data_IF_583667785247
#
_entry.id   IF_583667785247
#
_cell.length_a   1.000
_cell.length_b   1.000
_cell.length_c   1.000
_cell.angle_alpha   90.00
_cell.angle_beta   90.00
_cell.angle_gamma   90.00
#
_symmetry.space_group_name_H-M   'P 1'
#
loop_
_entity.id
_entity.type
_entity.pdbx_description
1 polymer ?
#
# COMPACT_ATOMS: atom_id res chain seq x y z
N UNK A 1 17.59 -37.30 -25.16
CA UNK A 1 17.42 -35.80 -24.36
C UNK A 1 15.70 -35.68 -24.37
N UNK A 2 15.62 -35.62 -22.65
CA UNK A 2 14.69 -35.63 -22.47
C UNK A 2 13.67 -34.15 -22.01
N UNK A 3 13.06 -33.66 -22.75
CA UNK A 3 12.35 -32.48 -22.30
C UNK A 3 11.55 -32.88 -21.13
N UNK A 4 12.24 -32.32 -19.69
CA UNK A 4 11.00 -32.25 -19.01
C UNK A 4 9.82 -31.19 -19.11
N UNK A 5 9.15 -31.96 -18.85
CA UNK A 5 7.67 -31.24 -19.10
C UNK A 5 7.53 -30.48 -17.89
N UNK A 6 7.67 -29.44 -18.04
CA UNK A 6 7.26 -28.11 -17.12
C UNK A 6 5.24 -28.42 -16.74
N UNK A 7 4.80 -29.16 -16.58
CA UNK A 7 3.69 -29.26 -15.95
C UNK A 7 3.89 -29.46 -14.33
N UNK A 8 3.44 -28.07 -13.99
CA UNK A 8 2.66 -28.20 -12.93
C UNK A 8 2.86 -27.36 -11.56
N UNK A 9 3.79 -25.84 -12.21
CA UNK A 9 4.05 -25.06 -11.48
C UNK A 9 2.59 -24.20 -11.87
N UNK A 10 1.79 -24.14 -10.27
CA UNK A 10 0.92 -22.53 -11.09
C UNK A 10 2.40 -21.58 -11.46
N UNK A 11 1.92 -20.81 -12.67
CA UNK A 11 2.58 -19.93 -13.62
C UNK A 11 2.93 -18.48 -12.81
N UNK A 12 4.36 -18.61 -12.53
CA UNK A 12 4.68 -17.66 -11.55
C UNK A 12 4.43 -15.97 -11.90
N UNK A 13 4.09 -15.67 -12.97
CA UNK A 13 3.39 -14.66 -13.44
C UNK A 13 2.03 -14.71 -13.51
N UNK A 14 1.07 -16.04 -13.05
CA UNK A 14 -0.30 -15.64 -12.65
C UNK A 14 -0.44 -15.21 -11.53
N UNK A 15 0.47 -15.88 -10.53
CA UNK A 15 0.64 -15.35 -9.03
C UNK A 15 1.06 -13.72 -8.52
N UNK A 16 2.30 -13.89 -9.66
CA UNK A 16 2.92 -12.35 -9.26
C UNK A 16 1.65 -11.56 -9.67
N UNK A 17 1.05 -11.50 -10.92
CA UNK A 17 -0.12 -10.37 -11.47
C UNK A 17 -1.33 -10.55 -10.21
N UNK A 18 -1.57 -11.95 -9.65
CA UNK A 18 -2.91 -11.63 -9.04
C UNK A 18 -2.48 -10.49 -7.19
N UNK A 19 -1.60 -11.14 -7.14
CA UNK A 19 -0.63 -10.37 -6.12
C UNK A 19 -0.91 -8.55 -6.21
N UNK A 20 -0.18 -8.46 -7.46
CA UNK A 20 -0.05 -7.13 -8.04
C UNK A 20 -1.63 -6.28 -7.77
N UNK A 21 -2.76 -7.11 -8.39
CA UNK A 21 -3.66 -6.62 -8.52
C UNK A 21 -4.37 -6.30 -7.03
N UNK A 22 -4.62 -7.41 -5.83
CA UNK A 22 -5.00 -7.45 -5.06
C UNK A 22 -4.64 -5.99 -4.02
N UNK A 23 -2.89 -5.63 -4.86
CA UNK A 23 -2.30 -4.55 -3.79
C UNK A 23 -2.81 -3.34 -4.56
N UNK A 24 -2.64 -3.09 -5.63
CA UNK A 24 -4.13 -2.15 -6.44
C UNK A 24 -5.06 -1.88 -6.05
N UNK A 25 -6.14 -3.05 -5.68
CA UNK A 25 -7.28 -3.22 -5.49
C UNK A 25 -7.20 -2.25 -3.82
N UNK A 26 -6.61 -2.63 -3.09
CA UNK A 26 -6.46 -2.06 -1.35
C UNK A 26 -6.08 -0.60 -2.14
N UNK A 27 -4.99 -0.44 -2.57
CA UNK A 27 -4.41 1.20 -2.34
C UNK A 27 -5.11 1.86 -3.06
N UNK A 28 -6.18 1.85 -4.51
CA UNK A 28 -6.87 2.74 -5.40
C UNK A 28 -8.53 2.57 -4.89
N UNK A 29 -9.44 1.46 -4.37
CA UNK A 29 -10.29 1.08 -4.30
C UNK A 29 -10.95 0.56 -2.63
N UNK A 30 -10.08 0.77 -1.90
CA UNK A 30 -9.88 0.63 -0.42
C UNK A 30 -9.10 1.81 0.06
N UNK A 31 -9.32 2.58 0.07
CA UNK A 31 -7.55 3.74 0.50
C UNK A 31 -8.39 3.80 2.15
N UNK A 32 -6.85 3.31 2.72
CA UNK A 32 -7.15 3.87 4.40
C UNK A 32 -6.85 5.14 4.26
N UNK A 33 -7.43 6.33 5.12
CA UNK A 33 -6.98 7.53 5.42
C UNK A 33 -5.89 8.58 4.89
N UNK A 34 -4.68 7.71 5.87
CA UNK A 34 -3.25 7.69 5.62
C UNK A 34 -2.64 7.44 3.89
N UNK A 35 -3.57 6.34 3.08
CA UNK A 35 -3.37 6.11 1.90
C UNK A 35 -3.63 6.89 0.85
N UNK A 36 -4.99 7.45 1.38
CA UNK A 36 -5.77 8.93 0.68
C UNK A 36 -4.88 9.86 0.34
N UNK A 37 -4.56 10.44 1.69
CA UNK A 37 -3.46 11.46 1.76
C UNK A 37 -2.14 11.01 0.65
N UNK A 38 -1.32 10.06 0.95
CA UNK A 38 -0.58 9.85 -0.33
C UNK A 38 -1.10 10.19 -1.71
N UNK A 39 -2.06 9.46 -2.03
CA UNK A 39 -2.24 9.20 -3.73
C UNK A 39 -3.14 10.64 -4.18
N UNK A 40 -3.01 11.78 -2.95
CA UNK A 40 -3.32 13.21 -3.27
C UNK A 40 -1.83 13.60 -3.62
N UNK A 41 -0.90 13.05 -3.39
CA UNK A 41 0.66 13.54 -4.30
C UNK A 41 0.67 12.81 -5.67
N UNK A 42 1.73 13.66 -6.33
CA UNK A 42 1.35 13.43 -7.61
C UNK A 42 2.17 12.24 -7.88
N UNK A 43 3.80 12.12 -7.20
CA UNK A 43 4.44 10.88 -7.48
C UNK A 43 3.82 9.64 -6.96
N UNK A 44 3.28 9.33 -6.00
CA UNK A 44 2.57 8.60 -5.64
C UNK A 44 1.66 7.66 -6.52
N UNK A 45 0.69 8.84 -6.75
CA UNK A 45 -0.05 8.45 -8.26
C UNK A 45 0.54 7.88 -9.62
N UNK A 46 1.96 8.54 -10.26
CA UNK A 46 2.82 8.05 -11.09
C UNK A 46 3.29 6.60 -10.63
N UNK A 47 3.49 6.15 -9.61
CA UNK A 47 3.90 5.19 -8.94
C UNK A 47 2.61 4.02 -9.08
N UNK A 48 1.88 4.13 -9.28
CA UNK A 48 0.41 3.74 -8.68
C UNK A 48 0.16 3.02 -10.97
N UNK A 49 0.01 4.33 -11.15
CA UNK A 49 0.27 4.02 -13.23
C UNK A 49 1.58 3.12 -13.45
N UNK A 50 2.61 3.51 -12.93
CA UNK A 50 3.66 2.20 -13.44
C UNK A 50 3.39 0.75 -13.41
N UNK A 51 2.91 0.85 -11.94
CA UNK A 51 2.69 -0.75 -11.60
C UNK A 51 1.10 -1.32 -12.49
N UNK A 52 -0.03 -0.21 -12.83
CA UNK A 52 -0.91 -0.73 -13.82
C UNK A 52 -0.02 -1.01 -14.99
N UNK A 53 0.88 -0.38 -15.54
CA UNK A 53 0.79 -0.61 -16.56
C UNK A 53 2.03 -1.93 -16.66
N UNK A 54 2.94 -2.45 -15.44
CA UNK A 54 3.32 -3.31 -15.52
C UNK A 54 2.75 -4.81 -15.55
N UNK A 55 1.31 -4.79 -14.67
CA UNK A 55 -0.13 -5.65 -14.71
C UNK A 55 -0.60 -5.51 -16.06
N UNK A 56 -0.57 -4.22 -17.09
CA UNK A 56 -0.66 -4.63 -18.42
C UNK A 56 -0.27 -6.07 -19.14
N UNK A 57 1.57 -5.40 -18.94
CA UNK A 57 2.20 -6.17 -19.87
C UNK A 57 2.35 -7.81 -19.46
N UNK A 58 2.59 -8.16 -18.00
CA UNK A 58 1.80 -9.61 -17.11
C UNK A 58 0.82 -9.97 -17.80
N UNK A 59 -0.52 -9.00 -18.16
CA UNK A 59 -1.59 -9.74 -18.81
C UNK A 59 -1.23 -10.35 -19.88
N UNK A 60 -0.87 -9.59 -21.21
CA UNK A 60 -0.28 -9.64 -22.30
C UNK A 60 0.04 -11.16 -22.56
N UNK A 61 1.25 -11.34 -21.70
CA UNK A 61 2.26 -12.31 -21.56
C UNK A 61 1.45 -13.86 -20.99
N UNK A 62 0.77 -13.25 -19.79
CA UNK A 62 -0.38 -14.22 -19.97
C UNK A 62 -1.49 -14.94 -20.73
N UNK A 63 -2.11 -14.20 -21.55
CA UNK A 63 -2.84 -14.21 -23.02
C UNK A 63 -2.07 -15.25 -23.70
N UNK A 64 -0.82 -14.70 -24.20
CA UNK A 64 0.38 -15.17 -25.22
C UNK A 64 0.52 -16.80 -24.59
N UNK A 65 0.45 -17.39 -23.22
CA UNK A 65 1.25 -18.43 -22.77
C UNK A 65 -0.26 -19.07 -22.66
N UNK A 66 -1.24 -18.77 -22.38
CA UNK A 66 -2.98 -19.66 -22.12
C UNK A 66 -3.25 -19.81 -24.16
N UNK A 67 -2.26 -19.10 -24.76
CA UNK A 67 -3.16 -19.39 -26.55
C UNK A 67 -2.07 -21.54 -26.57
N UNK A 68 -1.34 -21.93 -25.54
CA UNK A 68 -0.91 -23.21 -25.81
C UNK A 68 -1.37 -23.82 -25.22
N UNK A 69 -2.37 -23.60 -24.67
CA UNK A 69 -3.24 -24.68 -23.61
C UNK A 69 -4.25 -25.51 -24.59
N UNK A 70 -3.69 -26.69 -24.73
CA UNK A 70 -4.50 -27.64 -26.05
C UNK A 70 -5.26 -28.36 -25.19
N UNK A 71 -5.85 -28.07 -23.47
CA UNK A 71 -7.13 -28.47 -23.18
C UNK A 71 -8.21 -27.55 -22.80
N UNK A 72 -9.48 -27.86 -23.79
CA UNK A 72 -10.28 -26.74 -23.99
C UNK A 72 -10.92 -26.14 -22.71
N UNK A 73 -11.02 -26.94 -21.65
CA UNK A 73 -11.67 -26.60 -20.85
C UNK A 73 -10.95 -25.95 -19.63
N UNK A 74 -9.63 -26.17 -19.65
CA UNK A 74 -8.88 -25.59 -18.90
C UNK A 74 -8.36 -24.22 -20.37
N UNK A 75 -8.39 -24.14 -21.16
CA UNK A 75 -8.42 -22.96 -21.73
C UNK A 75 -9.31 -21.79 -21.79
N UNK A 76 -10.61 -22.72 -21.43
CA UNK A 76 -11.55 -21.47 -21.01
C UNK A 76 -11.93 -21.20 -19.71
N UNK A 77 -11.41 -21.87 -18.74
CA UNK A 77 -11.39 -21.16 -17.57
C UNK A 77 -10.15 -20.03 -17.63
N UNK A 78 -8.83 -20.39 -17.77
CA UNK A 78 -7.65 -19.78 -18.01
C UNK A 78 -8.58 -18.25 -18.98
N UNK A 79 -9.01 -18.17 -19.67
CA UNK A 79 -9.55 -16.99 -20.22
C UNK A 79 -10.73 -16.60 -19.96
N UNK A 80 -11.78 -16.96 -18.99
CA UNK A 80 -12.36 -16.04 -18.31
C UNK A 80 -12.36 -15.80 -17.09
N UNK A 81 -11.12 -16.16 -16.64
CA UNK A 81 -9.99 -15.78 -15.33
C UNK A 81 -9.04 -14.15 -15.81
N UNK A 82 -8.94 -14.34 -17.58
CA UNK A 82 -7.73 -13.51 -17.76
C UNK A 82 -9.16 -12.07 -18.18
N UNK A 83 -10.41 -12.04 -18.59
CA UNK A 83 -11.29 -11.82 -19.15
C UNK A 83 -10.99 -10.69 -17.19
N UNK A 84 -11.80 -11.31 -16.37
CA UNK A 84 -11.72 -10.83 -15.06
C UNK A 84 -10.67 -9.82 -14.64
N UNK A 85 -9.89 -10.30 -14.91
CA UNK A 85 -8.53 -9.62 -14.98
C UNK A 85 -8.36 -8.52 -15.52
N UNK A 86 -8.32 -8.70 -16.61
CA UNK A 86 -8.80 -7.38 -18.02
C UNK A 86 -9.57 -6.13 -16.97
N UNK A 87 -10.80 -6.28 -16.78
CA UNK A 87 -11.97 -5.78 -16.05
C UNK A 87 -11.43 -4.85 -15.00
N UNK A 88 -10.88 -5.51 -14.22
CA UNK A 88 -10.30 -5.12 -13.04
C UNK A 88 -9.17 -4.49 -12.89
N UNK A 89 -8.05 -4.61 -14.19
CA UNK A 89 -7.56 -3.69 -14.25
C UNK A 89 -8.15 -1.90 -14.62
N UNK A 90 -9.12 -2.20 -16.04
CA UNK A 90 -9.33 -1.46 -16.38
C UNK A 90 -10.16 -0.26 -15.39
N UNK A 91 -10.80 -0.90 -14.41
CA UNK A 91 -11.70 -0.40 -13.10
C UNK A 91 -10.42 0.53 -12.62
N UNK A 92 -9.24 0.31 -11.92
CA UNK A 92 -8.41 0.31 -11.49
C UNK A 92 -7.67 1.46 -12.60
N UNK A 93 -7.45 1.57 -13.52
CA UNK A 93 -7.28 3.00 -14.61
C UNK A 93 -7.88 3.82 -14.28
N UNK A 94 -9.31 3.73 -14.40
CA UNK A 94 -9.89 4.60 -14.65
C UNK A 94 -10.18 5.22 -13.25
N UNK A 95 -10.76 4.83 -12.34
CA UNK A 95 -9.99 5.27 -10.66
C UNK A 95 -8.87 6.20 -10.59
N UNK A 96 -7.62 5.57 -11.15
CA UNK A 96 -6.10 6.45 -11.12
C UNK A 96 -6.50 7.86 -12.00
N UNK A 97 -7.31 7.70 -13.51
CA UNK A 97 -7.49 9.16 -13.78
C UNK A 97 -8.37 10.28 -13.10
N UNK A 98 -9.45 9.36 -12.45
CA UNK A 98 -10.33 10.35 -11.95
C UNK A 98 -9.58 11.08 -10.94
N UNK A 99 -8.16 10.50 -10.00
CA UNK A 99 -7.40 10.67 -8.53
C UNK A 99 -6.60 11.85 -9.71
N UNK A 100 -6.12 11.65 -10.72
CA UNK A 100 -5.29 12.35 -11.57
C UNK A 100 -5.82 13.55 -11.74
N UNK A 101 -6.99 13.53 -12.48
CA UNK A 101 -7.73 14.79 -12.82
C UNK A 101 -8.27 15.68 -11.20
N UNK A 102 -8.75 14.88 -9.93
CA UNK A 102 -8.86 15.87 -9.03
C UNK A 102 -8.32 16.45 -8.16
N UNK A 103 -6.67 15.79 -8.53
CA UNK A 103 -5.36 15.79 -8.43
C UNK A 103 -4.71 17.51 -8.44
N UNK A 104 -4.99 17.78 -10.01
CA UNK A 104 -5.06 18.98 -10.69
C UNK A 104 -6.04 19.71 -10.30
N UNK A 105 -7.00 19.69 -10.25
CA UNK A 105 -7.77 20.33 -9.93
C UNK A 105 -6.97 21.34 -8.38
N UNK A 106 -7.38 20.31 -7.47
CA UNK A 106 -6.33 20.90 -6.45
C UNK A 106 -5.71 21.49 -6.90
N UNK A 107 -4.43 21.56 -7.44
CA UNK A 107 -3.45 22.20 -8.00
C UNK A 107 -3.84 23.72 -8.29
N UNK A 108 -4.53 23.80 -9.19
CA UNK A 108 -5.58 25.37 -9.63
C UNK A 108 -5.88 26.04 -8.85
N UNK A 109 -6.33 25.58 -7.33
CA UNK A 109 -7.70 26.39 -6.70
C UNK A 109 -5.85 27.19 -5.52
N UNK A 110 -4.90 26.60 -5.23
CA UNK A 110 -4.29 26.80 -4.66
C UNK A 110 -3.37 27.99 -5.21
N UNK A 111 -3.36 28.05 -6.78
CA UNK A 111 -2.64 28.73 -7.28
C UNK A 111 -3.95 30.59 -7.23
N UNK A 112 -4.89 30.50 -7.27
CA UNK A 112 -6.29 31.37 -7.22
C UNK A 112 -6.09 31.80 -5.94
N UNK A 113 -5.54 31.72 -4.76
CA UNK A 113 -5.00 32.47 -3.21
C UNK A 113 -3.96 33.61 -3.50
N UNK A 114 -4.10 34.67 -4.54
CA UNK A 114 -3.22 36.36 -4.17
C UNK A 114 -3.57 36.69 -3.34
N UNK A 115 -4.12 36.32 -2.48
CA UNK A 115 -4.90 37.09 -1.13
C UNK A 115 -3.85 38.29 -1.04
N UNK A 116 -4.82 39.21 -1.38
CA UNK A 116 -4.82 40.68 -1.07
C UNK A 116 -4.70 40.82 0.55
N UNK A 117 -3.21 41.35 0.94
CA UNK A 117 -2.26 41.40 2.30
C UNK A 117 -2.51 42.82 2.73
N UNK A 118 -3.32 43.96 2.81
CA UNK A 118 -3.42 45.20 2.80
C UNK A 118 -3.12 45.23 4.54
N UNK A 119 -1.98 45.93 4.64
CA UNK A 119 -1.53 47.01 5.89
C UNK A 119 -0.90 46.08 6.71
N UNK A 120 0.63 46.95 6.95
CA UNK A 120 1.08 47.22 8.34
C UNK A 120 1.85 46.54 8.92
N UNK A 121 3.33 47.02 8.71
CA UNK A 121 3.56 47.08 9.95
C UNK A 121 5.11 47.86 9.17
N UNK A 122 5.33 49.56 9.59
CA UNK A 122 6.67 50.16 9.61
C UNK A 122 7.41 49.40 10.35
N UNK A 123 8.27 49.37 9.61
CA UNK A 123 9.88 49.06 10.87
C UNK A 123 11.13 49.63 9.85
N UNK A 124 11.34 50.79 10.70
CA UNK A 124 12.10 51.46 9.37
C UNK A 124 13.94 51.15 9.51
N UNK A 125 13.95 51.03 7.80
CA UNK A 125 15.57 50.23 7.57
C UNK A 125 16.59 51.51 7.71
N UNK A 126 17.44 51.46 8.58
CA UNK A 126 18.69 51.88 8.78
C UNK A 126 19.80 52.08 7.48
N UNK A 127 20.20 52.85 7.06
CA UNK A 127 20.42 53.50 5.36
C UNK A 127 21.83 53.12 5.56
N UNK A 128 22.56 53.08 3.61
CA UNK A 128 24.11 52.93 3.45
C UNK A 128 24.25 51.56 2.70
N UNK A 129 24.88 51.81 1.30
CA UNK A 129 25.02 53.08 0.54
C UNK A 129 25.94 51.98 -0.98
N UNK A 130 24.64 52.46 -1.58
CA UNK A 130 25.19 52.54 -3.07
C UNK A 130 26.69 51.71 -3.16
N UNK A 131 26.73 50.67 -4.27
CA UNK A 131 27.03 51.01 -6.01
C UNK A 131 26.73 49.97 -6.65
N UNK A 132 25.93 50.57 -7.84
CA UNK A 132 25.61 50.00 -9.38
C UNK A 132 27.21 49.11 -9.81
N UNK A 133 26.89 48.77 -11.16
CA UNK A 133 25.60 48.51 -12.30
C UNK A 133 26.14 47.28 -13.01
N UNK A 134 25.12 47.23 -14.00
CA UNK A 134 25.67 46.48 -15.30
C UNK A 134 25.55 44.95 -15.58
N UNK A 135 24.65 43.73 -15.91
CA UNK A 135 24.78 43.88 -17.23
C UNK A 135 23.63 42.35 -17.29
N UNK A 136 22.41 42.52 -17.79
CA UNK A 136 21.81 41.67 -18.50
C UNK A 136 22.53 40.91 -20.24
N UNK A 137 22.34 40.09 -20.61
CA UNK A 137 21.04 39.37 -21.40
C UNK A 137 20.99 37.93 -21.23
N UNK A 138 19.50 37.35 -20.88
CA UNK A 138 19.03 36.28 -22.51
C UNK A 138 19.85 35.51 -22.64
N UNK A 139 18.60 33.87 -22.23
CA UNK A 139 18.45 33.28 -23.80
C UNK A 139 19.15 32.03 -23.78
N UNK A 140 18.36 30.92 -24.06
CA UNK A 140 18.05 29.58 -24.29
C UNK A 140 19.07 28.50 -24.92
N UNK A 141 18.67 27.47 -24.32
CA UNK A 141 17.89 26.28 -24.74
C UNK A 141 18.90 24.96 -24.59
N UNK A 142 17.59 23.94 -24.60
CA UNK A 142 18.28 22.46 -24.87
C UNK A 142 19.09 21.73 -24.14
N UNK A 143 17.73 20.42 -23.12
CA UNK A 143 18.19 19.10 -23.00
C UNK A 143 18.63 18.60 -24.31
N UNK A 144 19.65 17.37 -24.16
CA UNK A 144 19.21 16.26 -23.81
C UNK A 144 20.00 14.84 -22.74
N UNK A 145 18.90 14.47 -22.36
CA UNK A 145 18.76 12.99 -21.87
C UNK A 145 20.33 12.28 -21.91
N UNK A 146 20.53 11.64 -20.96
CA UNK A 146 21.13 9.81 -21.24
C UNK A 146 21.23 9.38 -19.51
N UNK A 147 20.06 8.43 -19.77
CA UNK A 147 20.26 6.54 -18.71
C UNK A 147 21.26 6.39 -17.70
N UNK A 148 21.02 6.20 -16.74
CA UNK A 148 20.92 4.94 -15.62
C UNK A 148 20.51 5.20 -14.39
N UNK A 149 20.48 3.82 -14.03
CA UNK A 149 19.27 3.58 -13.08
C UNK A 149 19.51 3.82 -11.21
N UNK A 150 18.24 3.84 -10.67
CA UNK A 150 18.21 4.01 -8.84
C UNK A 150 18.23 2.07 -8.43
N UNK A 151 19.06 2.14 -7.59
CA UNK A 151 19.09 0.70 -6.71
C UNK A 151 17.74 0.25 -5.99
N UNK A 152 17.96 -1.10 -6.27
CA UNK A 152 17.50 -1.94 -5.14
C UNK A 152 16.96 -1.90 -4.32
N UNK A 153 15.75 -1.26 -3.20
CA UNK A 153 15.04 -0.94 -2.20
C UNK A 153 14.90 -2.88 -1.09
N UNK A 154 15.11 -3.22 -0.19
CA UNK A 154 14.68 -4.27 0.22
C UNK A 154 12.87 -3.87 1.00
N UNK A 155 12.16 -4.87 -0.01
CA UNK A 155 10.96 -5.59 0.80
C UNK A 155 10.53 -5.54 2.17
N UNK A 156 9.75 -4.58 3.20
CA UNK A 156 9.49 -5.65 3.89
C UNK A 156 8.50 -6.38 3.84
N UNK A 157 8.07 -7.00 4.73
CA UNK A 157 7.26 -8.39 4.16
C UNK A 157 6.10 -8.32 5.46
N UNK A 158 4.97 -7.76 5.06
CA UNK A 158 3.95 -7.75 6.03
C UNK A 158 3.22 -9.36 6.10
N UNK A 159 3.19 -9.70 6.81
CA UNK A 159 2.02 -10.77 7.67
C UNK A 159 1.26 -11.59 7.07
N UNK A 160 0.61 -12.81 7.36
CA UNK A 160 -0.39 -14.02 6.37
C UNK A 160 -1.74 -13.68 6.90
N UNK A 161 -2.49 -13.34 6.09
CA UNK A 161 -4.12 -13.24 6.60
C UNK A 161 -4.53 -15.36 7.01
N UNK A 162 -5.24 -15.31 7.72
CA UNK A 162 -6.22 -16.76 8.12
C UNK A 162 -6.87 -16.78 6.45
N UNK A 163 -7.36 -18.55 6.45
CA UNK A 163 -8.18 -18.82 5.46
C UNK A 163 -9.22 -18.77 5.09
N UNK A 164 -9.75 -18.15 4.20
CA UNK A 164 -11.29 -17.46 3.85
C UNK A 164 -11.83 -19.07 3.52
N UNK A 165 -12.48 -20.14 4.04
CA UNK A 165 -13.41 -21.05 3.44
C UNK A 165 -14.50 -20.62 2.29
N UNK A 166 -14.90 -20.78 1.29
CA UNK A 166 -15.63 -20.11 -0.08
C UNK A 166 -16.62 -21.28 0.05
N UNK A 167 -18.16 -20.67 0.51
CA UNK A 167 -19.31 -21.31 -0.13
C UNK A 167 -20.63 -20.92 0.36
N UNK A 168 -20.74 -20.13 -0.25
CA UNK A 168 -22.08 -19.56 -0.04
C UNK A 168 -23.64 -20.75 -0.57
N UNK A 169 -24.27 -20.51 -0.10
CA UNK A 169 -25.27 -19.55 -0.87
C UNK A 169 -26.49 -19.05 -0.10
N UNK A 170 -26.50 -17.58 -1.03
CA UNK A 170 -27.32 -16.35 0.14
C UNK A 170 -29.06 -17.34 0.38
N UNK A 171 -29.63 -17.26 1.58
CA UNK A 171 -31.23 -17.50 1.28
C UNK A 171 -31.67 -16.44 1.65
N UNK A 172 -32.67 -16.30 0.04
CA UNK A 172 -33.61 -14.79 -0.08
C UNK A 172 -34.67 -14.26 1.13
N UNK A 173 -34.27 -12.87 1.38
CA UNK A 173 -35.12 -11.88 2.18
C UNK A 173 -36.54 -12.39 1.74
N UNK A 174 -37.12 -13.23 2.52
CA UNK A 174 -38.58 -13.10 2.90
C UNK A 174 -39.11 -12.33 4.21
N UNK A 175 -39.35 -11.13 3.79
CA UNK A 175 -40.08 -10.13 4.77
C UNK A 175 -41.46 -10.17 4.04
N UNK A 176 -42.46 -11.15 4.55
CA UNK A 176 -43.57 -11.49 3.99
C UNK A 176 -43.93 -12.06 5.16
N UNK A 177 -44.19 -12.23 6.34
CA UNK A 177 -45.07 -12.74 7.36
C UNK A 177 -46.06 -11.59 7.86
N UNK A 178 -46.92 -11.27 7.40
CA UNK A 178 -48.44 -10.35 8.18
C UNK A 178 -49.38 -11.08 7.27
N UNK A 179 -50.55 -11.60 7.28
CA UNK A 179 -51.48 -12.12 6.99
C UNK A 179 -52.11 -13.18 7.24
N UNK A 180 -51.60 -14.27 7.86
CA UNK A 180 -52.62 -15.56 8.34
C UNK A 180 -52.86 -15.26 9.76
N UNK A 181 -52.68 -14.70 10.72
CA UNK A 181 -53.49 -14.84 12.22
C UNK A 181 -54.82 -13.74 11.62
N UNK A 182 -55.33 -13.37 10.85
CA UNK A 182 -56.36 -12.59 10.78
C UNK A 182 -57.58 -13.51 10.42
N UNK A 183 -57.17 -14.84 9.99
CA UNK A 183 -58.05 -16.05 9.96
C UNK A 183 -58.66 -16.90 10.86
N UNK A 184 -57.37 -17.29 11.40
CA UNK A 184 -58.03 -18.29 12.91
C UNK A 184 -58.75 -17.55 13.85
N UNK A 185 -59.19 -16.07 13.89
CA UNK A 185 -59.58 -14.84 14.94
C UNK A 185 -61.41 -14.95 14.66
N UNK A 186 -61.68 -15.34 13.16
CA UNK A 186 -62.74 -14.97 12.91
C UNK A 186 -63.78 -16.54 12.81
N UNK A 187 -63.20 -17.79 13.16
CA UNK A 187 -63.75 -18.74 13.44
C UNK A 187 -64.22 -18.80 15.08
N UNK A 188 -63.65 -18.16 15.47
CA UNK A 188 -63.68 -17.80 17.26
C UNK A 188 -64.98 -16.80 17.59
N UNK A 189 -66.16 -16.79 17.00
CA UNK A 189 -67.32 -15.77 17.44
C UNK A 189 -68.24 -16.61 16.51
N UNK A 190 -68.53 -17.83 16.76
CA UNK A 190 -69.86 -18.56 17.00
C UNK A 190 -70.03 -18.95 18.16
N UNK A 191 -71.52 -18.58 19.00
CA UNK A 191 -71.36 -18.87 19.94
C UNK A 191 -72.19 -20.37 20.01
N UNK A 192 -71.70 -21.23 20.43
CA UNK A 192 -72.03 -22.49 20.61
C UNK A 192 -71.98 -22.77 21.89
N UNK A 193 -73.01 -22.70 22.47
CA UNK A 193 -73.42 -22.99 24.05
C UNK A 193 -72.39 -24.50 24.31
N UNK A 194 -71.06 -24.26 25.47
CA UNK A 194 -71.10 -25.57 26.33
C UNK A 194 -69.44 -24.57 26.41
N UNK A 195 -68.84 -25.49 27.70
CA UNK A 195 -67.78 -25.39 28.37
C UNK A 195 -66.89 -24.35 29.41
N UNK A 196 -67.61 -24.06 30.59
CA UNK A 196 -66.33 -23.97 31.97
C UNK A 196 -65.28 -24.92 31.89
N UNK A 197 -64.69 -25.61 30.51
CA UNK A 197 -63.46 -26.34 30.92
C UNK A 197 -62.36 -25.84 29.38
N UNK A 198 -62.46 -25.00 29.13
CA UNK A 198 -62.27 -24.28 27.60
C UNK A 198 -60.73 -23.52 27.84
N UNK A 199 -61.27 -22.53 29.30
CA UNK A 199 -60.45 -21.42 29.92
C UNK A 199 -59.39 -22.13 30.67
N UNK A 200 -59.38 -23.33 31.25
CA UNK A 200 -58.01 -24.02 31.65
C UNK A 200 -57.22 -24.97 30.65
N UNK A 201 -57.36 -25.35 29.67
CA UNK A 201 -57.21 -25.98 28.67
C UNK A 201 -56.09 -25.03 28.02
N UNK A 202 -56.87 -23.62 27.49
CA UNK A 202 -56.04 -22.42 27.19
C UNK A 202 -55.69 -22.18 28.13
N UNK A 203 -55.14 -22.23 29.24
CA UNK A 203 -54.23 -21.61 30.38
C UNK A 203 -52.92 -22.77 30.40
N UNK A 204 -53.41 -23.70 30.19
CA UNK A 204 -52.07 -24.77 30.59
C UNK A 204 -51.49 -24.89 29.53
N UNK A 205 -52.03 -24.92 27.93
CA UNK A 205 -51.15 -24.37 26.55
C UNK A 205 -50.32 -23.26 26.55
N UNK A 206 -50.84 -22.36 26.99
CA UNK A 206 -49.93 -20.81 27.70
C UNK A 206 -49.04 -21.47 28.36
N UNK A 207 -49.39 -21.53 29.52
CA UNK A 207 -48.12 -22.69 30.44
C UNK A 207 -46.86 -22.91 30.20
N UNK A 208 -47.09 -23.93 29.21
CA UNK A 208 -46.86 -25.09 28.23
C UNK A 208 -46.04 -24.08 27.71
N UNK A 209 -46.26 -23.45 26.85
CA UNK A 209 -45.22 -22.53 25.68
C UNK A 209 -44.74 -21.59 26.29
N UNK A 210 -44.81 -20.86 27.38
CA UNK A 210 -43.58 -20.17 28.12
C UNK A 210 -42.52 -20.91 28.49
N UNK A 211 -43.25 -22.40 28.91
CA UNK A 211 -42.07 -23.15 29.60
C UNK A 211 -40.88 -24.06 28.57
N UNK A 212 -41.18 -23.65 27.64
CA UNK A 212 -40.70 -24.28 26.31
C UNK A 212 -40.17 -23.41 26.13
N UNK A 213 -40.52 -21.77 25.38
CA UNK A 213 -39.69 -20.20 25.18
C UNK A 213 -38.12 -20.35 26.50
N UNK A 214 -38.62 -20.22 27.91
CA UNK A 214 -37.92 -20.74 28.72
C UNK A 214 -36.58 -21.44 28.35
N UNK A 215 -37.12 -22.47 27.98
CA UNK A 215 -36.26 -23.82 28.12
C UNK A 215 -34.96 -23.48 26.50
N UNK A 216 -35.91 -23.08 25.27
CA UNK A 216 -35.42 -22.66 24.78
C UNK A 216 -34.26 -21.38 24.78
N UNK A 217 -34.42 -20.17 25.39
CA UNK A 217 -33.84 -19.15 25.51
C UNK A 217 -33.04 -19.52 26.67
N UNK A 218 -33.00 -20.69 27.64
CA UNK A 218 -31.56 -20.70 28.44
C UNK A 218 -30.72 -21.63 27.30
N UNK A 219 -31.52 -22.34 26.89
CA UNK A 219 -30.62 -23.06 25.30
C UNK A 219 -29.88 -22.42 24.60
N UNK A 220 -30.32 -21.56 24.14
CA UNK A 220 -29.58 -20.34 23.35
C UNK A 220 -28.51 -19.37 24.22
N UNK A 221 -28.78 -18.96 25.25
CA UNK A 221 -27.91 -18.47 26.52
C UNK A 221 -26.70 -19.08 26.67
N UNK A 222 -26.66 -20.46 26.93
CA UNK A 222 -25.72 -21.35 27.22
C UNK A 222 -24.97 -21.93 25.69
N UNK A 223 -25.43 -21.77 24.32
CA UNK A 223 -24.99 -22.14 23.44
C UNK A 223 -24.01 -20.73 23.02
N UNK A 224 -24.58 -19.74 23.10
CA UNK A 224 -23.83 -18.62 23.00
C UNK A 224 -22.60 -18.34 23.71
N UNK A 225 -22.79 -18.73 25.79
CA UNK A 225 -21.94 -18.70 26.37
C UNK A 225 -20.81 -19.68 25.94
N UNK A 226 -20.76 -20.83 25.27
CA UNK A 226 -19.99 -21.75 25.18
C UNK A 226 -19.24 -20.91 23.49
N UNK A 227 -20.09 -20.36 22.89
CA UNK A 227 -19.56 -20.15 21.33
C UNK A 227 -18.46 -18.96 21.85
N UNK A 228 -18.97 -18.02 22.66
CA UNK A 228 -17.94 -17.00 23.51
C UNK A 228 -16.94 -17.43 23.88
N UNK A 229 -16.70 -18.53 24.62
CA UNK A 229 -16.08 -19.23 25.50
C UNK A 229 -14.60 -20.06 24.49
N UNK A 230 -15.23 -20.39 23.45
CA UNK A 230 -14.58 -21.27 21.92
C UNK A 230 -13.87 -20.26 21.94
N UNK A 231 -14.61 -18.79 20.98
CA UNK A 231 -13.99 -17.55 20.63
C UNK A 231 -12.90 -17.08 21.00
N UNK A 232 -13.13 -16.95 22.53
CA UNK A 232 -11.87 -16.33 23.42
C UNK A 232 -10.64 -17.17 23.56
N UNK A 233 -11.13 -18.70 23.21
CA UNK A 233 -10.04 -19.49 23.30
C UNK A 233 -8.99 -19.81 22.30
N UNK A 234 -9.94 -19.47 21.13
CA UNK A 234 -9.29 -19.69 20.01
C UNK A 234 -8.44 -18.62 19.28
N UNK A 235 -9.18 -16.99 20.65
CA UNK A 235 -8.34 -15.37 20.51
C UNK A 235 -7.09 -15.91 21.45
N UNK A 236 -7.01 -16.34 22.09
CA UNK A 236 -5.69 -16.76 23.01
C UNK A 236 -4.79 -17.34 22.39
N UNK A 237 -5.30 -18.59 21.75
CA UNK A 237 -4.46 -19.43 21.04
C UNK A 237 -3.55 -18.69 19.32
N UNK A 238 -4.38 -17.61 18.75
CA UNK A 238 -3.97 -16.53 18.08
C UNK A 238 -3.26 -15.74 18.28
N UNK A 239 -3.52 -15.25 19.48
CA UNK A 239 -2.60 -14.43 20.35
C UNK A 239 -0.94 -15.09 20.47
N UNK A 240 -0.88 -16.29 20.59
CA UNK A 240 0.45 -16.48 21.15
C UNK A 240 1.44 -16.78 20.09
N UNK A 241 0.72 -17.39 19.02
CA UNK A 241 1.06 -17.68 17.26
C UNK A 241 1.43 -16.02 16.47
N UNK A 242 0.25 -15.14 17.00
CA UNK A 242 1.19 -13.99 16.37
C UNK A 242 2.22 -13.59 17.38
N UNK A 243 2.47 -13.66 18.47
CA UNK A 243 3.24 -12.90 19.17
C UNK A 243 4.83 -13.41 18.99
N UNK A 244 4.99 -15.24 18.79
CA UNK A 244 5.87 -15.58 17.96
C UNK A 244 6.77 -14.89 16.78
N UNK A 245 5.67 -14.69 16.13
CA UNK A 245 5.75 -14.11 14.47
C UNK A 245 6.28 -12.34 14.64
N UNK A 246 5.46 -11.60 15.64
CA UNK A 246 6.15 -10.39 16.11
C UNK A 246 7.55 -10.22 16.56
N UNK A 247 7.71 -11.67 17.24
CA UNK A 247 9.15 -11.38 18.36
C UNK A 247 9.87 -11.62 16.90
N UNK A 248 9.55 -12.17 15.55
CA UNK A 248 10.49 -12.54 14.76
C UNK A 248 10.64 -11.33 13.95
N UNK A 249 9.39 -10.78 13.88
CA UNK A 249 10.00 -9.62 12.82
C UNK A 249 10.58 -8.40 13.50
N UNK A 250 10.45 -8.49 14.84
CA UNK A 250 11.07 -7.38 15.58
C UNK A 250 12.74 -7.85 15.40
N UNK A 251 12.97 -9.09 15.70
CA UNK A 251 14.30 -9.28 15.86
C UNK A 251 15.17 -9.13 13.99
N UNK A 252 13.83 -9.23 13.32
CA UNK A 252 14.69 -8.93 11.51
C UNK A 252 14.56 -7.71 11.63
N UNK A 253 13.90 -6.69 11.97
CA UNK A 253 14.21 -5.19 11.68
C UNK A 253 15.57 -5.07 12.68
N UNK A 254 15.93 -5.80 13.65
CA UNK A 254 16.89 -5.05 14.32
C UNK A 254 18.20 -5.67 13.83
N UNK A 255 18.01 -6.66 12.60
CA UNK A 255 19.30 -7.19 11.94
C UNK A 255 19.34 -6.09 11.16
N UNK A 256 18.03 -5.77 10.36
CA UNK A 256 17.92 -4.56 9.48
C UNK A 256 18.79 -3.79 9.39
N UNK A 257 18.03 -3.30 10.84
CA UNK A 257 18.96 -1.70 11.43
C UNK A 257 20.16 -1.65 11.23
N UNK A 258 21.03 -3.08 12.01
CA UNK A 258 22.17 -3.17 12.12
C UNK A 258 23.14 -3.29 10.57
N UNK A 259 22.60 -4.36 9.61
CA UNK A 259 22.24 -3.83 8.41
C UNK A 259 22.38 -2.16 7.51
N UNK A 260 21.58 -1.52 8.11
CA UNK A 260 21.84 -0.51 7.41
C UNK A 260 22.71 0.23 7.85
N UNK A 261 22.99 0.00 9.66
CA UNK A 261 24.01 1.23 9.95
C UNK A 261 25.00 1.01 9.65
N UNK A 262 25.67 -0.87 9.51
CA UNK A 262 27.19 -1.15 9.08
C UNK A 262 26.99 -0.27 7.29
N UNK A 263 25.86 -0.53 6.80
CA UNK A 263 26.08 0.05 5.10
C UNK A 263 26.65 1.64 4.99
N UNK A 264 25.71 2.23 6.15
CA UNK A 264 25.57 3.62 6.30
C UNK A 264 26.84 3.95 6.79
N UNK A 265 27.52 3.73 7.86
CA UNK A 265 29.23 3.24 8.08
C UNK A 265 29.96 3.26 7.13
N UNK A 266 29.58 2.63 5.77
CA UNK A 266 30.88 2.04 4.81
C UNK A 266 30.72 3.36 3.73
N UNK A 267 28.96 3.78 3.64
CA UNK A 267 28.60 4.64 2.43
C UNK A 267 29.25 6.11 2.78
N UNK A 268 29.22 6.30 4.57
CA UNK A 268 29.38 7.49 4.76
C UNK A 268 31.37 7.86 4.65
N UNK A 269 31.96 6.77 4.76
CA UNK A 269 33.34 6.42 4.46
C UNK A 269 33.66 6.60 3.18
N UNK A 270 33.08 5.90 2.49
CA UNK A 270 33.43 6.44 1.08
C UNK A 270 32.73 7.76 0.48
N UNK A 271 31.88 8.59 1.18
CA UNK A 271 31.67 9.62 0.87
C UNK A 271 32.59 11.00 1.27
N UNK A 272 33.56 10.36 2.38
CA UNK A 272 34.12 11.34 2.98
C UNK A 272 35.75 11.21 1.87
N UNK A 273 35.87 10.17 1.21
CA UNK A 273 36.59 9.73 0.39
C UNK A 273 36.59 10.27 -0.98
N UNK A 274 35.26 10.64 -1.30
CA UNK A 274 35.13 11.10 -2.69
C UNK A 274 34.80 12.97 -2.29
N UNK A 275 34.14 13.15 -1.48
CA UNK A 275 34.16 14.72 -1.47
C UNK A 275 35.68 15.41 -0.60
N UNK A 276 36.25 14.62 0.49
CA UNK A 276 37.23 15.39 1.12
C UNK A 276 38.62 15.46 0.43
N UNK A 277 38.82 14.31 -0.57
CA UNK A 277 39.92 14.37 -1.35
C UNK A 277 40.80 15.72 -2.65
N UNK A 278 39.97 16.22 -2.91
CA UNK A 278 39.59 17.73 -3.76
C UNK A 278 40.59 18.56 -3.24
N UNK A 279 40.63 19.14 -1.81
CA UNK A 279 40.99 20.37 -1.03
C UNK A 279 42.23 20.09 -0.37
N UNK A 280 42.41 18.91 -0.24
CA UNK A 280 43.93 18.25 0.51
C UNK A 280 44.74 17.90 -0.71
N UNK A 281 44.32 17.56 -1.74
CA UNK A 281 45.12 17.56 -3.23
C UNK A 281 45.85 19.04 -3.36
N UNK A 282 44.65 20.12 -3.45
CA UNK A 282 45.19 21.25 -4.29
C UNK A 282 46.28 22.07 -3.12
N UNK A 283 45.64 21.58 -2.18
CA UNK A 283 47.39 22.05 -0.60
C UNK A 283 48.50 21.08 -0.71
N UNK A 284 47.98 19.90 -1.09
CA UNK A 284 49.43 19.48 -1.70
C UNK A 284 50.10 19.88 -2.78
N UNK A 285 49.66 20.08 -4.01
CA UNK A 285 50.39 20.41 -5.16
C UNK A 285 51.03 21.85 -4.73
N UNK A 286 50.28 22.46 -3.45
CA UNK A 286 51.09 24.32 -3.39
C UNK A 286 52.00 23.76 -3.05
N UNK A 287 51.96 23.21 -1.94
CA UNK A 287 53.26 22.63 -1.06
C UNK A 287 54.66 22.01 -2.16
N UNK A 288 54.21 21.36 -2.81
CA UNK A 288 55.09 20.72 -4.17
C UNK A 288 55.63 22.16 -5.01
N UNK A 289 54.64 23.25 -5.44
CA UNK A 289 55.04 24.29 -6.07
C UNK A 289 56.32 24.98 -5.21
N UNK A 290 55.70 25.03 -4.18
CA UNK A 290 56.77 26.12 -2.84
C UNK A 290 57.78 25.44 -2.75
N UNK A 291 57.84 24.04 -2.81
CA UNK A 291 59.06 23.51 -2.28
C UNK A 291 60.26 22.99 -3.48
N UNK A 292 59.93 23.19 -4.74
CA UNK A 292 60.34 23.34 -6.03
C UNK A 292 60.57 24.76 -6.28
N UNK A 293 60.22 25.81 -5.78
CA UNK A 293 60.14 27.37 -6.04
C UNK A 293 61.69 27.70 -5.60
N UNK A 294 61.25 27.17 -3.81
CA UNK A 294 62.33 27.23 -2.86
C UNK A 294 63.98 26.65 -3.86
N UNK A 295 63.75 25.35 -4.23
CA UNK A 295 65.09 24.27 -4.77
C UNK A 295 65.67 25.43 -5.80
N UNK A 296 64.62 25.96 -6.78
CA UNK A 296 64.68 26.50 -7.79
C UNK A 296 66.15 28.02 -7.41
N UNK A 297 65.01 28.36 -6.04
CA UNK A 297 65.86 30.23 -6.15
C UNK A 297 67.19 29.86 -5.18
N UNK A 298 66.96 28.17 -4.28
CA UNK A 298 68.90 27.60 -4.17
C UNK A 298 69.65 27.68 -5.46
N UNK A 299 69.52 27.18 -6.46
CA UNK A 299 70.39 26.76 -7.34
C UNK A 299 70.98 27.87 -8.16
N UNK A 300 70.01 28.68 -8.13
CA UNK A 300 70.38 30.16 -8.88
C UNK A 300 71.19 31.04 -8.00
N UNK A 301 70.80 30.96 -6.77
CA UNK A 301 71.65 31.43 -5.92
C UNK A 301 73.01 31.32 -5.34
N UNK A 302 73.00 29.77 -4.86
CA UNK A 302 74.07 28.91 -4.95
C UNK A 302 74.97 28.83 -5.30
N UNK A 303 74.57 28.19 -6.73
CA UNK A 303 75.13 27.75 -8.01
C UNK A 303 76.58 28.70 -8.51
N UNK A 304 76.21 30.27 -8.72
CA UNK A 304 77.13 31.05 -9.23
C UNK A 304 78.23 31.32 -7.55
N UNK A 305 77.78 31.00 -6.67
CA UNK A 305 78.77 31.13 -5.38
C UNK A 305 79.73 29.72 -5.52
N UNK A 306 79.18 28.68 -5.99
CA UNK A 306 80.52 27.40 -6.34
C UNK A 306 81.10 27.45 -7.21
N UNK A 307 81.07 28.36 -8.19
CA UNK A 307 81.96 28.49 -9.32
C UNK A 307 82.92 29.15 -9.12
N UNK A 308 83.65 30.19 -8.11
CA UNK A 308 84.07 30.84 -7.81
C UNK A 308 85.22 30.06 -6.80
#
# INVERSE_FOLDING_TARGET
MARLSSANAPDLTTINLTRLLVRLQQTLISPDSATESRLRTSLEREKVGTNIEYARTLLVRLEQDAQGIKVQSKKHEVQTDLVQKRETIQRLSERLEELNELGEFESREDDSSEGEDLLGEDTPSEETDSHADLADPASTSSSPIETTPPPFVPQIQARPPPPTVESEPEPPSTFRARNKDAQARAELLTPASTSTGISTATTEAMLTHNRTEQENLTGSLLAMASALKESSRAFATSLEEEKSVLDSATSGLDKNELGLEAAQRRMGYLRTMTEGKGWWGRMLMYAWIAGLMVLAILIVFVMPKLRF
#
